data_IF_742796625126
#
_entry.id   IF_742796625126
#
_cell.length_a   1.000
_cell.length_b   1.000
_cell.length_c   1.000
_cell.angle_alpha   90.00
_cell.angle_beta   90.00
_cell.angle_gamma   90.00
#
_symmetry.space_group_name_H-M   'P 1'
#
loop_
_entity.id
_entity.type
_entity.pdbx_description
1 polymer ?
#
# COMPACT_ATOMS: atom_id res chain seq x y z
N UNK A 1 2.45 -33.50 74.94
CA UNK A 1 1.54 -33.88 74.34
C UNK A 1 1.00 -34.04 73.05
N UNK A 2 1.10 -34.35 72.20
CA UNK A 2 -0.21 -34.49 70.69
C UNK A 2 0.46 -33.55 69.92
N UNK A 3 0.55 -33.88 68.46
CA UNK A 3 0.42 -34.91 67.84
C UNK A 3 0.79 -34.56 66.54
N UNK A 4 1.21 -35.45 65.75
CA UNK A 4 1.33 -34.84 64.16
C UNK A 4 0.43 -35.10 63.53
N UNK A 5 0.20 -33.98 62.25
CA UNK A 5 -0.77 -34.10 61.35
C UNK A 5 0.23 -34.48 60.25
N UNK A 6 0.74 -35.63 59.54
CA UNK A 6 1.22 -35.36 57.67
C UNK A 6 -0.01 -35.51 57.07
N UNK A 7 0.27 -34.49 55.92
CA UNK A 7 -0.69 -33.97 54.66
C UNK A 7 0.23 -34.36 53.13
N UNK A 8 0.41 -35.36 52.80
CA UNK A 8 0.71 -35.82 51.59
C UNK A 8 -0.11 -35.78 50.32
N UNK A 9 0.11 -35.80 49.01
CA UNK A 9 -0.22 -34.86 47.94
C UNK A 9 -1.78 -34.98 47.55
N UNK A 10 -1.47 -33.37 46.63
CA UNK A 10 -1.44 -33.65 45.34
C UNK A 10 -0.77 -33.37 44.04
N UNK A 11 0.15 -33.08 43.40
CA UNK A 11 0.44 -32.39 42.00
C UNK A 11 -0.88 -32.61 41.10
N UNK A 12 -1.57 -31.19 40.72
CA UNK A 12 -2.60 -31.25 39.63
C UNK A 12 -1.67 -31.79 38.36
N UNK A 13 -2.34 -32.36 37.12
CA UNK A 13 -1.75 -32.45 36.30
C UNK A 13 -2.11 -30.83 35.29
N UNK A 14 -1.11 -30.94 34.70
CA UNK A 14 -1.34 -29.67 33.38
C UNK A 14 -2.75 -30.20 32.41
N UNK A 15 -3.14 -28.50 32.53
CA UNK A 15 -4.39 -28.07 31.58
C UNK A 15 -3.58 -28.51 30.06
N UNK A 16 -4.31 -29.75 29.59
CA UNK A 16 -3.78 -29.98 28.07
C UNK A 16 -4.88 -29.48 27.13
N UNK A 17 -4.54 -27.79 26.62
CA UNK A 17 -5.94 -27.49 26.33
C UNK A 17 -5.28 -25.75 25.39
N UNK A 18 -4.36 -25.52 24.66
CA UNK A 18 -4.42 -24.43 23.90
C UNK A 18 -3.74 -24.74 22.57
N UNK A 19 -4.52 -25.40 21.64
CA UNK A 19 -3.92 -26.24 19.93
C UNK A 19 -4.98 -25.03 18.86
N UNK A 20 -5.92 -24.28 19.55
CA UNK A 20 -6.59 -23.52 18.54
C UNK A 20 -6.86 -22.53 18.36
N UNK A 21 -6.01 -21.42 19.36
CA UNK A 21 -6.53 -20.13 19.48
C UNK A 21 -5.51 -19.99 18.47
N UNK A 22 -3.78 -20.49 18.73
CA UNK A 22 -2.49 -19.63 17.80
C UNK A 22 -3.16 -19.38 16.07
N UNK A 23 -4.12 -20.91 15.49
CA UNK A 23 -3.99 -20.38 14.25
C UNK A 23 -4.78 -19.64 13.68
N UNK A 24 -5.80 -18.93 14.68
CA UNK A 24 -6.41 -17.88 14.37
C UNK A 24 -6.36 -16.55 13.97
N UNK A 25 -5.42 -16.83 15.43
CA UNK A 25 -3.90 -15.00 14.85
C UNK A 25 -2.98 -15.03 13.81
N UNK A 26 -2.91 -16.25 13.60
CA UNK A 26 -1.66 -16.35 12.32
C UNK A 26 -2.45 -15.91 11.31
N UNK A 27 -3.74 -16.46 11.16
CA UNK A 27 -4.26 -15.99 9.80
C UNK A 27 -5.52 -14.72 9.69
N UNK A 28 -5.09 -13.82 10.72
CA UNK A 28 -5.84 -12.64 10.91
C UNK A 28 -4.30 -11.63 10.70
N UNK A 29 -3.24 -12.63 11.36
CA UNK A 29 -1.60 -11.14 10.99
C UNK A 29 -1.88 -11.35 9.42
N UNK A 30 -2.06 -12.66 8.38
CA UNK A 30 -1.35 -12.95 7.36
C UNK A 30 -2.36 -11.74 6.18
N UNK A 31 -3.87 -11.89 6.60
CA UNK A 31 -4.43 -11.06 5.76
C UNK A 31 -3.81 -9.71 5.80
N UNK A 32 -3.54 -8.69 6.93
CA UNK A 32 -3.04 -7.56 6.94
C UNK A 32 -1.54 -7.38 6.14
N UNK A 33 -1.21 -8.80 5.36
CA UNK A 33 0.31 -8.58 5.04
C UNK A 33 0.36 -9.16 3.53
N UNK A 34 -0.81 -9.37 3.19
CA UNK A 34 -1.23 -9.91 1.63
C UNK A 34 -1.28 -8.76 0.81
N UNK A 35 -1.67 -7.21 1.24
CA UNK A 35 -1.70 -6.21 0.31
C UNK A 35 -0.58 -5.21 1.01
N UNK A 36 0.35 -5.23 -0.09
CA UNK A 36 1.35 -4.52 -0.66
C UNK A 36 0.57 -2.64 -1.36
N UNK A 37 1.46 -2.32 -1.10
CA UNK A 37 1.72 -0.50 -1.55
C UNK A 37 2.46 -0.30 -3.14
N UNK A 38 1.51 0.11 -3.78
CA UNK A 38 2.03 0.33 -4.97
C UNK A 38 1.73 2.40 -5.33
N UNK A 39 3.30 2.91 -6.26
CA UNK A 39 3.18 3.63 -6.75
C UNK A 39 3.16 3.63 -7.92
N UNK A 40 1.82 4.79 -8.07
CA UNK A 40 1.48 4.89 -9.90
C UNK A 40 1.77 6.08 -9.49
N UNK A 41 2.82 6.81 -11.19
CA UNK A 41 3.21 7.87 -11.22
C UNK A 41 2.74 7.80 -12.47
N UNK A 42 2.48 9.61 -12.84
CA UNK A 42 1.49 9.51 -13.65
C UNK A 42 2.65 10.78 -14.80
N UNK A 43 2.77 9.92 -15.98
CA UNK A 43 3.89 10.30 -16.99
C UNK A 43 3.14 11.60 -18.30
N UNK A 44 3.83 12.44 -18.73
CA UNK A 44 3.29 13.36 -19.87
C UNK A 44 1.95 14.20 -19.35
N UNK A 45 2.29 15.48 -19.78
CA UNK A 45 1.54 16.24 -19.70
C UNK A 45 0.91 16.81 -20.62
N UNK A 46 -0.23 16.86 -21.47
CA UNK A 46 -1.17 18.09 -22.36
C UNK A 46 -2.13 18.42 -21.43
N UNK A 47 -2.34 19.53 -21.69
CA UNK A 47 -3.61 20.69 -21.49
C UNK A 47 -5.19 20.37 -21.33
N UNK A 48 -5.28 18.90 -20.22
CA UNK A 48 -6.43 18.50 -20.01
C UNK A 48 -8.13 19.35 -20.94
N UNK A 49 -8.63 18.53 -21.57
CA UNK A 49 -9.89 18.79 -21.93
C UNK A 49 -11.17 18.55 -20.89
N UNK A 50 -12.23 19.30 -21.10
CA UNK A 50 -13.14 18.88 -19.82
C UNK A 50 -13.57 17.38 -19.89
N UNK A 51 -13.19 16.66 -21.10
CA UNK A 51 -13.32 15.39 -21.15
C UNK A 51 -12.76 14.37 -20.09
N UNK A 52 -11.42 14.76 -20.71
CA UNK A 52 -10.28 14.30 -20.21
C UNK A 52 -10.18 14.72 -18.28
N UNK A 53 -10.46 15.61 -18.00
CA UNK A 53 -10.90 15.86 -16.68
C UNK A 53 -12.03 15.07 -16.15
N UNK A 54 -12.89 15.16 -16.86
CA UNK A 54 -14.56 14.16 -16.51
C UNK A 54 -13.66 12.90 -16.36
N UNK A 55 -13.13 11.86 -17.18
CA UNK A 55 -12.70 10.49 -17.33
C UNK A 55 -11.54 10.29 -16.18
N UNK A 56 -11.01 11.22 -15.67
CA UNK A 56 -10.22 11.37 -14.42
C UNK A 56 -10.67 11.45 -13.30
N UNK A 57 -12.06 12.46 -13.12
CA UNK A 57 -12.44 11.98 -11.84
C UNK A 57 -13.34 10.92 -11.59
N UNK A 58 -13.84 10.47 -12.75
CA UNK A 58 -14.40 9.22 -12.88
C UNK A 58 -13.51 7.81 -12.41
N UNK A 59 -12.24 7.94 -12.54
CA UNK A 59 -11.25 7.19 -12.21
C UNK A 59 -11.42 6.85 -10.84
N UNK A 60 -10.48 8.47 -10.46
CA UNK A 60 -10.84 9.02 -9.05
C UNK A 60 -11.38 8.21 -8.25
N UNK A 61 -12.75 8.20 -8.53
CA UNK A 61 -13.99 7.60 -7.40
C UNK A 61 -14.00 6.16 -7.39
N UNK A 62 -13.75 5.95 -8.76
CA UNK A 62 -13.77 4.25 -9.08
C UNK A 62 -12.13 3.43 -7.95
N UNK A 63 -10.92 4.24 -7.71
CA UNK A 63 -9.74 3.53 -7.47
C UNK A 63 -10.05 4.20 -5.47
N UNK A 64 -10.58 4.54 -5.43
CA UNK A 64 -11.18 5.55 -4.08
C UNK A 64 -10.71 4.66 -2.81
N UNK A 65 -11.32 3.25 -3.09
CA UNK A 65 -11.52 2.38 -1.95
C UNK A 65 -9.63 1.66 -1.46
N UNK A 66 -9.00 1.65 -2.60
CA UNK A 66 -7.49 1.45 -2.48
C UNK A 66 -6.60 2.76 -2.76
N UNK A 67 -7.24 3.55 -2.78
CA UNK A 67 -5.74 5.05 -2.71
C UNK A 67 -5.85 5.33 -1.40
N UNK A 68 -4.57 5.06 -1.02
CA UNK A 68 -3.94 5.30 0.78
C UNK A 68 -3.32 6.82 0.63
N UNK A 69 -3.06 7.22 -0.74
CA UNK A 69 -2.58 8.77 -0.70
C UNK A 69 -2.29 8.98 -1.98
N UNK A 70 -2.58 10.13 -2.36
CA UNK A 70 -2.58 10.95 -3.78
C UNK A 70 -2.62 12.46 -3.90
N UNK A 71 -1.73 12.83 -4.77
CA UNK A 71 -1.24 14.58 -5.11
C UNK A 71 -0.79 14.49 -6.45
N UNK A 72 -1.27 15.70 -7.15
CA UNK A 72 -0.62 16.61 -8.21
C UNK A 72 -0.39 17.52 -8.05
N UNK A 73 1.02 17.47 -8.93
CA UNK A 73 2.30 18.06 -8.72
C UNK A 73 1.94 19.56 -9.46
N UNK A 74 2.68 20.80 -8.86
CA UNK A 74 2.64 21.96 -9.74
C UNK A 74 3.71 22.76 -10.26
N UNK A 75 4.85 22.08 -10.38
CA UNK A 75 5.74 22.02 -10.60
C UNK A 75 7.33 20.98 -10.20
N UNK A 76 8.48 21.43 -10.96
CA UNK A 76 9.78 20.25 -10.36
C UNK A 76 10.60 21.23 -10.76
N UNK A 77 11.94 20.69 -10.26
CA UNK A 77 12.95 20.40 -10.52
C UNK A 77 14.27 19.15 -10.35
N UNK A 78 14.85 18.90 -11.22
CA UNK A 78 15.93 17.98 -11.11
C UNK A 78 17.01 17.97 -10.48
N UNK A 79 17.75 17.89 -9.64
CA UNK A 79 18.96 17.87 -9.15
C UNK A 79 20.25 16.71 -9.75
N UNK A 80 20.93 16.67 -9.87
CA UNK A 80 22.32 16.08 -10.55
C UNK A 80 23.57 16.72 -10.42
N UNK A 81 24.24 15.62 -10.72
CA UNK A 81 25.74 16.06 -10.77
C UNK A 81 26.58 17.48 -11.10
N UNK A 82 25.72 17.08 -12.60
CA UNK A 82 25.75 18.90 -13.48
C UNK A 82 25.13 19.62 -12.90
N UNK A 83 24.12 19.77 -11.90
CA UNK A 83 23.53 20.93 -11.19
C UNK A 83 22.26 20.74 -11.69
N UNK A 84 21.32 22.14 -11.27
CA UNK A 84 19.96 21.84 -11.25
C UNK A 84 19.11 22.67 -12.77
N UNK A 85 18.32 21.49 -12.68
CA UNK A 85 17.34 22.47 -13.64
C UNK A 85 15.69 22.04 -13.45
N UNK A 86 14.93 23.18 -14.09
CA UNK A 86 13.43 22.99 -14.18
C UNK A 86 12.95 22.23 -14.92
N UNK A 87 12.15 21.20 -14.48
CA UNK A 87 11.26 20.07 -14.95
C UNK A 87 10.47 20.77 -15.67
N UNK A 88 9.92 21.05 -17.10
CA UNK A 88 9.27 21.36 -17.60
C UNK A 88 7.67 20.53 -17.58
N UNK A 89 6.79 21.42 -18.11
CA UNK A 89 5.37 20.08 -18.48
C UNK A 89 5.30 20.19 -19.71
N UNK A 90 5.82 19.00 -20.04
CA UNK A 90 5.49 18.55 -21.50
C UNK A 90 5.43 16.90 -21.48
N UNK A 91 5.58 16.22 -22.92
CA UNK A 91 4.79 14.46 -22.28
C UNK A 91 6.14 14.25 -21.70
N UNK A 92 7.53 14.59 -21.18
CA UNK A 92 8.45 13.91 -20.60
C UNK A 92 8.19 14.24 -18.92
N UNK A 93 7.00 15.08 -18.39
CA UNK A 93 7.26 15.62 -17.27
C UNK A 93 6.56 14.12 -16.19
N UNK A 94 6.31 14.45 -14.87
CA UNK A 94 5.63 13.70 -13.92
C UNK A 94 4.67 14.34 -13.45
N UNK A 95 3.55 14.68 -13.68
CA UNK A 95 2.41 15.11 -13.35
C UNK A 95 1.78 15.25 -11.57
N UNK A 96 1.92 14.05 -11.09
CA UNK A 96 1.35 13.30 -10.25
C UNK A 96 1.61 11.95 -9.64
N UNK A 97 0.98 11.63 -8.55
CA UNK A 97 1.05 10.12 -8.11
C UNK A 97 -0.33 10.03 -6.94
N UNK A 98 -0.89 8.58 -7.48
CA UNK A 98 -1.22 7.47 -5.91
C UNK A 98 -0.27 6.25 -5.44
N UNK A 99 -0.68 6.54 -4.67
CA UNK A 99 -0.11 5.30 -3.68
C UNK A 99 -1.30 4.44 -3.39
N UNK A 100 -1.74 3.33 -4.23
CA UNK A 100 -2.83 2.10 -4.29
C UNK A 100 -2.35 1.12 -3.08
N UNK A 101 -3.26 0.36 -2.59
CA UNK A 101 -3.08 -0.83 -2.27
C UNK A 101 -3.58 -1.92 -3.06
N UNK A 102 -2.88 -3.19 -3.42
CA UNK A 102 -2.95 -4.06 -3.99
C UNK A 102 -2.89 -5.48 -3.73
N UNK A 103 -2.98 -6.47 -4.37
CA UNK A 103 -2.05 -7.71 -3.54
C UNK A 103 -0.78 -7.55 -4.65
N UNK A 104 -0.63 -7.81 -5.62
CA UNK A 104 0.43 -7.59 -6.37
C UNK A 104 0.63 -7.09 -7.81
N UNK A 105 1.49 -7.20 -8.63
CA UNK A 105 1.86 -6.47 -9.31
C UNK A 105 1.21 -6.50 -10.34
N UNK A 106 0.36 -7.65 -10.43
CA UNK A 106 -0.41 -7.82 -11.73
C UNK A 106 -2.35 -6.90 -11.52
N UNK A 107 -2.50 -7.44 -10.00
CA UNK A 107 -3.34 -6.40 -9.77
C UNK A 107 -3.54 -5.17 -9.74
N UNK A 108 -2.18 -4.38 -9.62
CA UNK A 108 -2.40 -2.65 -9.47
C UNK A 108 -2.03 -2.62 -11.21
N UNK A 109 -1.42 -3.40 -11.90
CA UNK A 109 -1.54 -2.78 -13.25
C UNK A 109 -2.84 -2.95 -13.63
N UNK A 110 -3.44 -4.16 -13.64
CA UNK A 110 -4.71 -3.77 -13.34
C UNK A 110 -5.52 -2.49 -13.54
N UNK A 111 -5.30 -2.32 -11.77
CA UNK A 111 -5.75 -0.94 -11.71
C UNK A 111 -5.56 0.39 -12.15
N UNK A 112 -4.16 0.33 -12.72
CA UNK A 112 -3.13 1.52 -13.13
C UNK A 112 -4.10 1.42 -14.96
N UNK A 113 -4.24 -0.05 -15.70
CA UNK A 113 -4.77 0.21 -17.12
C UNK A 113 -6.25 0.86 -17.35
N UNK A 114 -6.67 0.79 -16.11
CA UNK A 114 -7.96 1.60 -16.24
C UNK A 114 -8.09 3.44 -16.01
N UNK A 115 -7.21 3.99 -15.84
CA UNK A 115 -6.49 5.43 -15.79
C UNK A 115 -6.56 5.70 -17.26
N UNK A 116 -6.98 7.05 -17.35
CA UNK A 116 -7.24 7.72 -18.83
C UNK A 116 -6.07 8.66 -18.89
N UNK A 117 -4.73 7.86 -18.56
CA UNK A 117 -3.13 8.64 -18.81
C UNK A 117 -2.88 9.25 -20.11
N UNK A 118 -1.99 10.17 -19.92
CA UNK A 118 -1.85 10.44 -21.16
C UNK A 118 -0.86 10.03 -21.77
N UNK A 119 0.75 9.71 -21.61
CA UNK A 119 2.04 9.26 -22.26
C UNK A 119 1.82 8.11 -21.28
N UNK A 120 1.86 7.72 -19.92
CA UNK A 120 2.02 6.15 -19.58
C UNK A 120 1.96 6.58 -17.44
N UNK A 121 1.49 5.66 -17.36
CA UNK A 121 1.72 5.35 -15.87
C UNK A 121 3.11 4.66 -15.56
N UNK A 122 3.72 4.51 -14.49
CA UNK A 122 4.66 3.93 -14.30
C UNK A 122 4.42 3.62 -12.94
N UNK A 123 4.59 2.21 -12.92
CA UNK A 123 4.10 1.42 -10.98
C UNK A 123 5.36 1.10 -10.74
N UNK A 124 5.55 1.29 -8.98
CA UNK A 124 6.42 0.67 -8.25
C UNK A 124 5.92 0.31 -7.15
N UNK A 125 6.24 -0.94 -6.62
CA UNK A 125 5.90 -1.34 -5.28
C UNK A 125 6.90 -1.17 -4.45
N UNK A 126 5.76 -0.33 -3.44
CA UNK A 126 6.73 0.46 -2.56
C UNK A 126 7.35 -0.77 -0.86
N UNK A 127 8.70 -0.48 -0.76
CA UNK A 127 8.71 -1.65 0.74
C UNK A 127 8.52 -0.73 2.05
N UNK A 128 7.81 -2.01 2.49
CA UNK A 128 7.46 -1.83 3.83
C UNK A 128 8.58 -0.81 5.11
N UNK A 129 8.26 0.20 5.64
CA UNK A 129 9.00 0.79 6.02
C UNK A 129 9.81 -0.13 7.03
N UNK A 130 11.13 -0.40 7.48
CA UNK A 130 11.93 -1.09 8.41
C UNK A 130 11.53 -0.47 9.76
N UNK A 131 10.77 -0.44 10.62
CA UNK A 131 10.77 -0.14 12.13
C UNK A 131 12.25 -0.44 12.68
#
# INVERSE_FOLDING_TARGET
>A
MAGAGQHKFKCAPRPQGQRGEVRRFTAIRQRDNDMKKYLLLHYGFEKPTPEIMEAWGAWFESVADKTVDQGGFSGGREISNSGTRELPWDLDCITGYNVIEAEDFDAAEKIASTNPFISSIRIYELRAAQD
#
